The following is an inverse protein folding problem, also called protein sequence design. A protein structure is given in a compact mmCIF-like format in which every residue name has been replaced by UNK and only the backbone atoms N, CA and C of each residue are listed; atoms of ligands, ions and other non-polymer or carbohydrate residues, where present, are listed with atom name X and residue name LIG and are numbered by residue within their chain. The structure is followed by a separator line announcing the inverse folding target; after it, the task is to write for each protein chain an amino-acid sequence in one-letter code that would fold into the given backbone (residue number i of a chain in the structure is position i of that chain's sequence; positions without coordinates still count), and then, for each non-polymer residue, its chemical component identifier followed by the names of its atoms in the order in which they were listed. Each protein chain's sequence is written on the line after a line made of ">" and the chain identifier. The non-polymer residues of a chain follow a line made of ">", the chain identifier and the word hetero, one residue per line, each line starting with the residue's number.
data_IF_194318162180
#
_entry.id   IF_194318162180
#
_cell.length_a   1.000
_cell.length_b   1.000
_cell.length_c   1.000
_cell.angle_alpha   90.00
_cell.angle_beta   90.00
_cell.angle_gamma   90.00
#
_symmetry.space_group_name_H-M   'P 1'
#
loop_
_entity.id
_entity.type
_entity.pdbx_description
1 polymer ?
#
# COMPACT_ATOMS: atom_id res chain seq x y z
N UNK A 1 -0.05 14.42 -9.30
CA UNK A 1 -0.67 14.10 -7.90
C UNK A 1 0.31 14.68 -6.84
N UNK A 2 -0.72 15.26 -5.54
CA UNK A 2 -0.30 16.08 -4.25
C UNK A 2 0.06 15.17 -3.42
N UNK A 3 0.20 15.74 -2.53
CA UNK A 3 0.44 14.89 -0.70
C UNK A 3 -0.88 14.49 -0.08
N UNK A 4 -1.91 15.08 -0.64
CA UNK A 4 -3.09 14.97 -0.34
C UNK A 4 -4.34 13.68 -0.66
N UNK A 5 -3.30 14.04 -1.94
CA UNK A 5 -4.18 12.42 -2.47
C UNK A 5 -3.33 10.73 -1.47
N UNK A 6 -2.28 11.16 -1.15
CA UNK A 6 -2.04 10.15 -0.05
C UNK A 6 -2.73 10.06 1.24
N UNK A 7 -2.48 11.17 1.69
CA UNK A 7 -3.22 11.34 3.19
C UNK A 7 -4.79 10.94 2.82
N UNK A 8 -5.45 11.33 2.23
CA UNK A 8 -6.54 10.73 1.91
C UNK A 8 -7.02 9.04 1.96
N UNK A 9 -6.02 8.35 1.16
CA UNK A 9 -5.93 7.06 1.50
C UNK A 9 -5.14 5.99 2.82
N UNK A 10 -4.58 7.21 3.76
CA UNK A 10 -3.96 6.54 4.40
C UNK A 10 -4.28 6.96 5.93
N UNK A 11 -5.67 7.32 6.39
CA UNK A 11 -6.41 7.57 7.45
C UNK A 11 -5.99 7.47 8.80
N UNK A 12 -5.00 6.16 8.91
CA UNK A 12 -4.23 5.48 9.81
C UNK A 12 -2.91 6.48 10.36
N UNK A 13 -2.44 7.35 9.12
CA UNK A 13 -1.50 8.90 9.37
C UNK A 13 -1.91 9.47 10.54
N UNK A 14 -2.68 9.97 10.58
CA UNK A 14 -3.72 10.41 11.57
C UNK A 14 -3.64 10.24 12.73
N UNK A 15 -4.60 8.53 13.01
CA UNK A 15 -4.89 8.10 14.03
C UNK A 15 -4.66 6.25 13.67
N UNK A 16 -3.90 5.48 14.67
CA UNK A 16 -3.56 4.02 13.82
C UNK A 16 -5.24 3.12 13.76
N UNK A 17 -6.27 3.61 14.16
CA UNK A 17 -7.50 3.05 14.13
C UNK A 17 -7.92 3.47 13.17
N UNK A 18 -7.69 4.63 12.39
CA UNK A 18 -7.96 4.24 11.19
C UNK A 18 -8.35 3.53 9.98
N UNK A 19 -7.90 3.07 9.99
CA UNK A 19 -8.11 1.46 9.01
C UNK A 19 -8.99 0.99 9.18
N UNK A 20 -9.53 0.84 10.83
CA UNK A 20 -10.58 -0.38 11.22
C UNK A 20 -11.94 0.67 10.31
N UNK A 21 -11.93 1.94 9.98
CA UNK A 21 -13.46 2.57 9.45
C UNK A 21 -13.22 2.24 7.65
N UNK A 22 -12.57 1.50 7.42
CA UNK A 22 -12.19 0.87 6.31
C UNK A 22 -13.83 -0.06 6.33
N UNK A 23 -14.32 0.16 4.73
CA UNK A 23 -15.33 -0.93 4.54
C UNK A 23 -15.14 -2.13 4.16
N UNK A 24 -14.23 -1.96 3.87
CA UNK A 24 -13.36 -3.78 3.37
C UNK A 24 -12.63 -4.56 4.57
N UNK A 25 -11.93 -3.65 5.56
CA UNK A 25 -11.86 -4.34 6.96
C UNK A 25 -12.93 -4.60 7.96
N UNK A 26 -13.73 -3.58 7.76
CA UNK A 26 -15.02 -4.25 8.50
C UNK A 26 -16.00 -5.70 8.11
N UNK A 27 -16.07 -5.49 6.92
CA UNK A 27 -16.79 -6.25 6.52
C UNK A 27 -15.63 -7.72 6.54
N UNK A 28 -14.75 -7.92 6.42
CA UNK A 28 -13.51 -8.60 6.88
C UNK A 28 -13.72 -9.64 7.87
N UNK A 29 -13.57 -8.37 9.32
CA UNK A 29 -13.58 -8.53 10.56
C UNK A 29 -14.87 -9.00 10.87
N UNK A 30 -15.94 -9.35 10.72
CA UNK A 30 -17.85 -9.26 10.83
C UNK A 30 -17.67 -10.82 10.83
N UNK A 31 -16.69 -11.66 9.13
CA UNK A 31 -16.84 -12.66 8.65
C UNK A 31 -16.81 -13.71 10.05
N UNK A 32 -17.59 -14.82 10.17
CA UNK A 32 -17.24 -15.88 10.66
C UNK A 32 -16.24 -16.73 10.80
N UNK A 33 -16.03 -16.72 9.60
CA UNK A 33 -14.51 -17.51 8.88
C UNK A 33 -13.23 -16.56 8.61
N UNK A 34 -12.66 -16.08 9.49
CA UNK A 34 -11.34 -15.37 8.96
C UNK A 34 -10.33 -15.41 7.83
N UNK A 35 -9.92 -14.49 7.16
CA UNK A 35 -8.92 -14.48 6.50
C UNK A 35 -7.64 -14.89 7.48
N UNK A 36 -6.67 -15.46 6.67
CA UNK A 36 -5.59 -16.27 7.73
C UNK A 36 -4.46 -15.06 6.42
N UNK A 37 -3.92 -13.37 7.76
CA UNK A 37 -2.97 -12.95 7.29
C UNK A 37 -2.24 -12.73 8.20
N UNK A 38 -0.92 -12.29 7.64
CA UNK A 38 0.28 -11.97 8.48
C UNK A 38 0.96 -11.32 7.59
N UNK A 39 1.52 -9.95 7.84
CA UNK A 39 2.78 -8.75 6.97
C UNK A 39 4.02 -9.89 7.06
N UNK A 40 4.57 -10.29 5.72
CA UNK A 40 6.03 -10.66 5.69
C UNK A 40 6.82 -9.55 4.87
N UNK A 41 8.02 -9.43 5.46
CA UNK A 41 8.79 -8.23 4.52
C UNK A 41 9.45 -9.48 3.53
N UNK A 42 9.16 -8.28 2.43
CA UNK A 42 9.54 -8.76 0.85
C UNK A 42 9.15 -7.77 0.25
N UNK A 43 9.49 -7.80 -1.16
CA UNK A 43 8.85 -7.59 -2.71
C UNK A 43 7.75 -8.51 -2.89
N UNK A 44 6.44 -8.48 -3.31
CA UNK A 44 5.67 -9.51 -3.15
C UNK A 44 4.41 -9.36 -4.54
N UNK A 45 4.25 -9.47 -5.38
CA UNK A 45 3.59 -8.78 -6.60
C UNK A 45 2.17 -10.43 -6.44
N UNK A 46 0.78 -9.67 -6.33
CA UNK A 46 -0.67 -10.51 -6.20
C UNK A 46 -0.88 -10.03 -6.49
N UNK A 47 -1.09 -11.49 -7.58
CA UNK A 47 -1.79 -11.68 -8.95
C UNK A 47 -2.93 -12.51 -8.85
N UNK A 48 -4.66 -11.97 -9.64
CA UNK A 48 -5.59 -12.82 -9.19
C UNK A 48 -6.33 -12.27 -10.25
N UNK A 49 -7.93 -13.16 -10.52
CA UNK A 49 -9.17 -12.29 -11.25
C UNK A 49 -9.64 -11.21 -9.99
N UNK A 50 -10.44 -10.29 -10.98
CA UNK A 50 -11.28 -9.22 -10.42
C UNK A 50 -12.47 -9.89 -9.46
N UNK A 51 -12.36 -9.10 -8.04
CA UNK A 51 -13.38 -9.78 -6.63
C UNK A 51 -12.45 -11.19 -6.34
N UNK A 52 -11.40 -11.35 -6.43
CA UNK A 52 -10.45 -12.38 -5.42
C UNK A 52 -10.34 -12.52 -4.25
N UNK A 53 -10.49 -10.78 -3.62
CA UNK A 53 -10.28 -10.49 -2.59
C UNK A 53 -9.00 -9.29 -2.14
N UNK A 54 -8.03 -9.13 -3.05
CA UNK A 54 -6.54 -8.94 -2.97
C UNK A 54 -6.34 -7.52 -2.75
N UNK A 55 -7.59 -6.46 -2.79
CA UNK A 55 -7.61 -5.12 -1.80
C UNK A 55 -7.78 -5.94 -0.49
N UNK A 56 -8.73 -6.00 -0.39
CA UNK A 56 -9.18 -6.87 0.88
C UNK A 56 -7.95 -7.47 1.70
N UNK A 57 -7.19 -7.96 1.25
CA UNK A 57 -6.11 -8.93 1.75
C UNK A 57 -4.74 -7.74 1.89
N UNK A 58 -4.92 -6.96 1.06
CA UNK A 58 -3.63 -5.49 1.14
C UNK A 58 -4.00 -5.32 2.27
N UNK A 59 -5.62 -4.53 2.55
CA UNK A 59 -6.09 -3.73 3.54
C UNK A 59 -5.94 -4.84 5.21
N UNK A 60 -5.96 -5.90 4.98
CA UNK A 60 -5.96 -6.73 6.01
C UNK A 60 -4.74 -6.72 6.20
N UNK A 61 -3.59 -6.71 5.98
CA UNK A 61 -2.02 -6.77 5.56
C UNK A 61 -1.47 -5.23 6.38
N UNK A 62 -1.80 -4.25 5.85
CA UNK A 62 -1.94 -2.63 6.90
C UNK A 62 -2.65 -3.38 7.88
N UNK A 63 -3.14 -3.88 8.16
CA UNK A 63 -3.75 -3.79 9.86
C UNK A 63 -3.41 -4.83 10.48
N UNK A 64 -2.36 -6.06 10.07
CA UNK A 64 -1.78 -6.51 10.73
C UNK A 64 0.06 -5.83 11.40
N UNK A 65 0.37 -5.24 10.28
CA UNK A 65 1.31 -4.22 10.41
C UNK A 65 1.52 -2.93 11.09
N UNK A 66 0.38 -2.21 11.27
CA UNK A 66 -0.16 -1.28 11.97
C UNK A 66 -0.31 -2.21 13.29
N UNK A 67 -0.66 -1.73 14.60
CA UNK A 67 -0.09 -2.63 15.82
C UNK A 67 1.72 -2.72 16.02
N UNK A 68 2.52 -3.08 15.09
CA UNK A 68 3.88 -3.30 15.27
C UNK A 68 4.89 -2.08 14.85
N UNK A 69 4.40 -1.29 13.37
CA UNK A 69 5.18 -0.35 12.84
C UNK A 69 4.50 1.30 13.55
N UNK A 70 4.95 1.87 13.19
CA UNK A 70 4.61 3.68 13.30
C UNK A 70 3.59 3.55 11.99
N UNK A 71 2.64 4.28 12.49
CA UNK A 71 1.33 4.15 11.10
C UNK A 71 2.41 4.83 9.92
N UNK A 72 2.84 6.02 10.39
CA UNK A 72 3.59 7.41 9.47
C UNK A 72 4.27 6.09 8.40
N UNK A 73 4.85 4.97 8.71
CA UNK A 73 6.06 4.46 7.76
C UNK A 73 5.13 2.76 7.03
N UNK A 74 3.47 3.07 7.22
CA UNK A 74 3.16 1.83 6.47
C UNK A 74 1.52 3.21 5.43
N UNK A 75 2.24 3.25 4.30
CA UNK A 75 0.88 3.49 2.66
C UNK A 75 0.84 2.63 2.37
N UNK A 76 -0.49 2.66 2.04
CA UNK A 76 -1.90 2.23 0.92
C UNK A 76 -1.93 3.16 -0.22
N UNK A 77 -1.71 2.39 -1.34
CA UNK A 77 -1.76 3.73 -2.49
C UNK A 77 -2.42 2.97 -3.70
N UNK A 78 -3.86 3.07 -4.04
CA UNK A 78 -4.57 2.70 -5.35
C UNK A 78 -4.15 3.75 -6.28
N UNK A 79 -4.11 3.27 -7.37
CA UNK A 79 -3.29 3.47 -8.45
C UNK A 79 -4.38 3.92 -10.14
N UNK A 80 -5.22 3.61 -9.29
CA UNK A 80 -6.54 3.33 -10.78
C UNK A 80 -6.56 4.86 -11.63
N UNK A 81 -6.21 5.84 -10.48
CA UNK A 81 -6.51 7.15 -11.21
C UNK A 81 -4.91 7.72 -11.74
N UNK A 82 -4.50 7.22 -11.95
CA UNK A 82 -2.54 7.76 -12.24
C UNK A 82 -2.53 7.50 -13.73
N UNK A 83 -2.30 8.75 -13.90
CA UNK A 83 -1.76 8.82 -15.44
C UNK A 83 -0.76 7.98 -16.43
N UNK A 84 0.14 7.99 -15.84
CA UNK A 84 1.33 7.30 -16.20
C UNK A 84 2.34 6.39 -15.17
N UNK A 85 3.05 6.09 -15.71
CA UNK A 85 4.26 5.14 -14.60
C UNK A 85 5.28 6.07 -13.80
N UNK A 86 5.36 7.05 -14.04
CA UNK A 86 6.43 8.12 -13.52
C UNK A 86 5.29 8.66 -12.45
N UNK A 87 3.93 8.53 -12.65
CA UNK A 87 3.20 8.89 -11.04
C UNK A 87 3.29 7.89 -10.15
N UNK A 88 3.59 6.61 -10.37
CA UNK A 88 3.67 6.04 -9.50
C UNK A 88 4.85 6.49 -8.89
N UNK A 89 6.23 6.48 -9.54
CA UNK A 89 7.49 6.68 -9.10
C UNK A 89 7.56 8.27 -7.92
N UNK A 90 6.54 9.20 -8.61
CA UNK A 90 6.19 10.22 -7.33
C UNK A 90 5.69 10.04 -6.30
N UNK A 91 4.66 8.78 -6.14
CA UNK A 91 3.82 8.42 -5.20
C UNK A 91 4.95 7.88 -4.22
N UNK A 92 6.15 7.13 -4.40
CA UNK A 92 7.21 6.73 -3.83
C UNK A 92 7.71 7.82 -3.23
N UNK A 93 7.99 8.30 -4.10
CA UNK A 93 9.06 10.11 -3.68
C UNK A 93 8.17 11.18 -2.38
N UNK A 94 7.19 11.21 -2.63
CA UNK A 94 6.31 11.99 -1.51
C UNK A 94 6.03 11.22 -0.74
N UNK A 95 6.09 9.72 -0.41
CA UNK A 95 5.89 9.02 0.82
C UNK A 95 7.07 8.69 1.49
N UNK A 96 8.16 9.14 0.78
CA UNK A 96 9.53 9.41 1.47
C UNK A 96 9.45 11.00 1.92
N UNK A 97 9.47 11.93 1.76
CA UNK A 97 9.03 12.75 1.87
C UNK A 97 8.16 13.67 3.51
N UNK A 98 6.94 12.57 3.40
CA UNK A 98 5.76 12.59 4.14
C UNK A 98 5.58 11.42 5.49
N UNK A 99 6.54 10.44 4.80
CA UNK A 99 6.13 9.22 5.57
C UNK A 99 7.54 9.23 7.38
N UNK A 100 7.12 8.36 7.90
CA UNK A 100 8.09 8.74 8.95
C UNK A 100 9.38 7.53 8.52
N UNK A 101 10.54 8.51 9.81
CA UNK A 101 11.67 7.91 9.52
C UNK A 101 11.69 6.45 9.57
N UNK A 102 12.83 4.85 8.82
CA UNK A 102 12.91 4.07 9.29
C UNK A 102 12.66 3.09 7.65
N UNK A 103 11.97 1.89 8.23
CA UNK A 103 11.73 1.10 7.60
C UNK A 103 10.39 1.59 6.51
N UNK A 104 10.30 1.52 5.58
CA UNK A 104 8.96 1.64 4.87
C UNK A 104 8.25 0.90 4.51
N UNK A 105 6.82 0.53 4.11
CA UNK A 105 5.72 -0.48 3.89
C UNK A 105 4.62 0.06 3.15
N UNK A 106 5.07 -0.29 1.90
CA UNK A 106 4.03 0.20 0.47
C UNK A 106 3.31 -0.62 -0.56
N UNK A 107 1.96 -0.61 -0.40
CA UNK A 107 0.99 -1.55 -0.87
C UNK A 107 0.18 -0.86 -1.99
N UNK A 108 0.47 -1.02 -3.54
CA UNK A 108 0.32 -0.48 -4.74
C UNK A 108 -0.96 -1.45 -5.50
N UNK A 109 -2.04 -0.81 -4.65
CA UNK A 109 -3.15 -1.56 -5.41
C UNK A 109 -3.07 -1.34 -6.93
N UNK A 110 -4.22 -1.98 -7.68
CA UNK A 110 -4.33 -1.62 -8.86
C UNK A 110 -3.45 -1.12 -9.84
N UNK A 111 -2.31 -1.40 -9.67
CA UNK A 111 -0.92 -0.63 -10.74
C UNK A 111 -1.10 -0.98 -12.16
N UNK A 112 -1.69 -2.39 -12.49
CA UNK A 112 -2.58 -2.80 -13.68
C UNK A 112 -3.50 -1.82 -14.80
N UNK A 113 -3.88 -0.66 -13.69
CA UNK A 113 -4.59 0.06 -14.40
C UNK A 113 -3.50 1.22 -15.24
N UNK A 114 -2.51 1.89 -15.12
CA UNK A 114 -0.89 2.24 -15.38
C UNK A 114 -0.38 1.45 -16.40
N UNK A 115 -0.81 1.80 -17.55
CA UNK A 115 0.41 2.00 -18.34
C UNK A 115 1.88 1.86 -18.03
N UNK A 116 2.52 1.23 -18.48
CA UNK A 116 3.92 0.81 -18.37
C UNK A 116 4.22 0.60 -16.49
N UNK A 117 3.32 0.69 -16.11
CA UNK A 117 3.45 -0.18 -14.23
C UNK A 117 5.05 -0.80 -13.66
N UNK A 118 5.19 -1.61 -14.47
CA UNK A 118 6.05 -2.81 -14.77
C UNK A 118 7.30 -1.86 -15.07
N UNK A 119 7.41 -1.07 -15.54
CA UNK A 119 8.69 -0.12 -16.06
C UNK A 119 9.10 1.07 -14.25
N UNK A 120 8.36 1.40 -13.98
CA UNK A 120 8.17 2.21 -12.70
C UNK A 120 8.60 1.00 -11.47
N UNK A 121 8.07 -0.10 -11.80
CA UNK A 121 8.75 -1.03 -10.61
C UNK A 121 10.18 -1.46 -10.79
N UNK A 122 10.23 -2.08 -12.03
CA UNK A 122 11.93 -1.48 -12.14
C UNK A 122 12.56 -0.71 -11.85
N UNK A 123 12.06 0.43 -12.24
CA UNK A 123 12.85 1.53 -12.10
C UNK A 123 13.16 1.70 -10.43
N UNK A 124 12.09 1.48 -9.49
CA UNK A 124 11.78 1.65 -8.54
C UNK A 124 13.31 0.67 -7.75
N UNK A 125 12.92 -0.36 -7.98
CA UNK A 125 13.85 -1.23 -7.06
C UNK A 125 15.00 -1.61 -7.44
N UNK A 126 15.44 -0.77 -8.76
CA UNK A 126 16.97 -0.71 -9.13
C UNK A 126 17.32 0.55 -8.98
N UNK A 127 16.70 1.55 -7.97
CA UNK A 127 17.41 3.16 -7.89
C UNK A 127 17.75 2.75 -6.10
N UNK A 128 18.08 3.85 -5.93
CA UNK A 128 18.37 3.73 -4.35
C UNK A 128 17.04 4.27 -3.53
N UNK A 129 15.53 4.58 -4.07
CA UNK A 129 14.30 4.55 -4.00
C UNK A 129 14.15 3.15 -3.25
N UNK A 130 14.59 2.58 -3.32
CA UNK A 130 14.01 0.40 -2.95
C UNK A 130 14.74 0.42 -1.22
N UNK A 131 15.59 1.47 -1.55
CA UNK A 131 16.25 1.48 0.19
C UNK A 131 15.78 1.32 1.12
N UNK A 132 15.50 0.26 2.36
CA UNK A 132 15.03 0.09 3.10
C UNK A 132 13.08 0.13 3.17
N UNK A 133 12.80 -0.23 2.11
CA UNK A 133 11.65 -0.17 2.03
C UNK A 133 11.07 -1.88 1.34
N UNK A 134 9.96 -2.03 1.55
CA UNK A 134 9.21 -3.39 1.58
C UNK A 134 7.73 -3.16 0.75
N UNK A 135 7.43 -3.95 -0.33
CA UNK A 135 6.31 -3.03 -1.81
C UNK A 135 5.54 -4.85 -2.07
N UNK A 136 4.32 -4.62 -1.85
CA UNK A 136 3.29 -5.09 -2.30
C UNK A 136 2.58 -4.35 -3.21
N UNK A 137 2.58 -5.13 -4.24
CA UNK A 137 1.95 -4.85 -5.98
C UNK A 137 1.05 -5.59 -5.92
#
# INVERSE_FOLDING_TARGET
>A
MREEDLIVQNPWWAKREGILEDEKVKAAMERTHRLLYRFEEGNFLIVGPRQAGKTTYLKLLVKDLLDRVNPRTVMYFACDLLRNYEEIVEAVRIFDRLGGEGRKYLFLDEVTFVDGWERAVKFILDSPLSAGKCFYI
#
